data_IF_789908966541
#
_entry.id   IF_789908966541
#
_cell.length_a   1.000
_cell.length_b   1.000
_cell.length_c   1.000
_cell.angle_alpha   90.00
_cell.angle_beta   90.00
_cell.angle_gamma   90.00
#
_symmetry.space_group_name_H-M   'P 1'
#
loop_
_entity.id
_entity.type
_entity.pdbx_description
1 polymer ?
#
# COMPACT_ATOMS: atom_id res chain seq x y z
N UNK A 1 -14.17 31.68 60.36
CA UNK A 1 -13.94 31.11 58.79
C UNK A 1 -12.80 30.50 58.41
N UNK A 2 -12.73 29.49 58.02
CA UNK A 2 -11.61 28.85 58.05
C UNK A 2 -11.86 28.32 56.19
N UNK A 3 -11.37 28.84 55.19
CA UNK A 3 -11.63 28.88 53.59
C UNK A 3 -10.67 27.63 53.82
N UNK A 4 -11.28 26.36 53.45
CA UNK A 4 -10.26 25.55 52.76
C UNK A 4 -9.96 25.70 51.12
N UNK A 5 -8.89 26.08 50.89
CA UNK A 5 -8.69 25.51 49.48
C UNK A 5 -8.41 24.48 48.25
N UNK A 6 -9.59 23.81 47.65
CA UNK A 6 -9.70 22.57 47.08
C UNK A 6 -8.83 22.91 46.20
N UNK A 7 -7.60 22.23 45.86
CA UNK A 7 -6.70 21.86 45.15
C UNK A 7 -7.38 21.29 44.28
N UNK A 8 -8.00 21.29 43.29
CA UNK A 8 -8.01 21.15 41.71
C UNK A 8 -7.00 19.98 41.11
N UNK A 9 -6.45 18.70 41.71
CA UNK A 9 -5.60 18.50 40.40
C UNK A 9 -6.51 17.84 39.07
N UNK A 10 -6.17 18.63 38.02
CA UNK A 10 -6.72 18.17 37.06
C UNK A 10 -5.69 17.37 36.45
N UNK A 11 -5.83 15.69 36.25
CA UNK A 11 -5.08 14.85 35.60
C UNK A 11 -4.65 15.31 34.22
N UNK A 12 -3.44 15.63 33.68
CA UNK A 12 -2.55 16.09 32.40
C UNK A 12 -2.96 14.45 32.02
N UNK A 13 -3.93 13.98 30.98
CA UNK A 13 -3.82 13.19 30.16
C UNK A 13 -2.23 13.52 29.40
N UNK A 14 -1.48 12.53 29.20
CA UNK A 14 -0.52 12.12 28.77
C UNK A 14 -1.36 11.18 27.83
N UNK A 15 -1.00 11.74 26.64
CA UNK A 15 -1.47 11.05 25.34
C UNK A 15 -0.26 10.19 25.35
N UNK A 16 -0.21 9.09 25.28
CA UNK A 16 0.54 8.19 25.12
C UNK A 16 0.94 8.62 23.44
N UNK A 17 2.20 8.41 22.46
CA UNK A 17 2.54 8.76 20.92
C UNK A 17 1.61 6.88 20.84
N UNK A 18 0.92 7.34 19.78
CA UNK A 18 0.43 5.87 18.97
C UNK A 18 1.43 4.70 18.94
N UNK A 19 1.97 3.96 18.94
CA UNK A 19 2.65 3.07 18.29
C UNK A 19 1.80 1.57 17.72
N UNK A 20 2.46 1.77 16.32
CA UNK A 20 2.55 0.78 15.59
C UNK A 20 2.90 -0.82 15.30
N UNK A 21 2.32 -1.82 15.54
CA UNK A 21 3.33 -3.12 15.13
C UNK A 21 2.93 -3.15 13.45
N UNK A 22 3.61 -3.48 12.89
CA UNK A 22 3.45 -3.26 11.49
C UNK A 22 2.93 -1.89 10.20
N UNK A 23 3.46 -2.36 9.23
CA UNK A 23 2.67 -1.09 8.30
C UNK A 23 0.78 -0.92 8.13
N UNK A 24 0.79 -2.22 8.26
CA UNK A 24 -0.86 -2.77 7.52
C UNK A 24 -1.74 -1.99 8.76
N UNK A 25 -1.07 -2.14 10.17
CA UNK A 25 -2.05 -1.78 11.36
C UNK A 25 -1.93 -0.27 11.60
N UNK A 26 -0.90 0.46 10.70
CA UNK A 26 -0.76 2.15 10.19
C UNK A 26 -1.46 2.18 9.22
N UNK A 27 -1.59 1.82 7.94
CA UNK A 27 -2.53 1.47 7.18
C UNK A 27 -4.27 1.48 7.42
N UNK A 28 -4.60 0.85 8.56
CA UNK A 28 -5.55 0.18 8.69
C UNK A 28 -6.43 1.07 9.61
N UNK A 29 -5.52 2.08 10.04
CA UNK A 29 -5.99 3.56 10.58
C UNK A 29 -6.26 4.51 9.99
N UNK A 30 -5.86 4.42 9.05
CA UNK A 30 -6.62 5.26 7.90
C UNK A 30 -8.49 5.62 7.49
N UNK A 31 -8.81 6.67 7.95
CA UNK A 31 -10.43 6.77 7.81
C UNK A 31 -10.45 6.78 6.64
N UNK A 32 -9.83 7.33 5.36
CA UNK A 32 -9.84 7.43 3.91
C UNK A 32 -9.16 6.61 3.20
N UNK A 33 -8.97 5.68 3.92
CA UNK A 33 -8.78 4.51 3.34
C UNK A 33 -9.40 4.11 1.54
N UNK A 34 -8.65 3.62 0.29
CA UNK A 34 -9.43 3.69 -0.37
C UNK A 34 -9.98 2.01 -0.69
N UNK A 35 -8.90 1.08 0.04
CA UNK A 35 -9.16 -0.41 -0.24
C UNK A 35 -9.31 -0.65 1.60
N UNK A 36 -10.06 -1.45 2.12
CA UNK A 36 -9.52 -2.10 3.28
C UNK A 36 -9.99 -3.36 3.80
N UNK A 37 -9.64 -4.15 4.45
CA UNK A 37 -9.75 -5.99 4.87
C UNK A 37 -8.24 -6.11 4.23
N UNK A 38 -8.22 -8.08 4.41
CA UNK A 38 -6.90 -8.27 3.97
C UNK A 38 -6.60 -8.85 2.23
N UNK A 39 -7.37 -8.46 1.61
CA UNK A 39 -7.43 -8.72 -0.04
C UNK A 39 -7.88 -10.30 0.33
N UNK A 40 -7.92 -10.64 -1.52
CA UNK A 40 -8.27 -11.75 -1.75
C UNK A 40 -6.89 -12.38 -2.99
N UNK A 41 -6.35 -13.57 -2.08
CA UNK A 41 -5.84 -13.86 -2.64
C UNK A 41 -5.42 -14.53 -3.95
N UNK A 42 -5.09 -14.60 -5.14
CA UNK A 42 -5.42 -15.27 -6.13
C UNK A 42 -4.75 -16.74 -6.04
N UNK A 43 -5.78 -17.50 -6.56
CA UNK A 43 -5.15 -19.05 -6.31
C UNK A 43 -4.59 -19.47 -8.03
N UNK A 44 -3.69 -20.20 -7.36
CA UNK A 44 -3.58 -21.61 -9.10
C UNK A 44 -4.66 -22.08 -9.00
N UNK A 45 -4.21 -22.14 -10.41
CA UNK A 45 -4.76 -23.16 -11.14
C UNK A 45 -4.22 -23.52 -12.64
N UNK A 46 -4.75 -25.01 -13.14
CA UNK A 46 -4.23 -25.71 -14.57
C UNK A 46 -5.24 -25.19 -15.57
N UNK A 47 -4.79 -25.27 -16.59
CA UNK A 47 -6.09 -25.83 -17.77
C UNK A 47 -5.78 -26.50 -18.68
N UNK A 48 -6.14 -27.69 -18.93
CA UNK A 48 -6.22 -28.93 -19.89
C UNK A 48 -5.42 -28.66 -21.19
N UNK A 49 -3.99 -28.83 -21.77
CA UNK A 49 -3.17 -28.41 -22.51
C UNK A 49 -1.95 -27.20 -22.20
N UNK A 50 -2.03 -26.25 -20.91
CA UNK A 50 -1.53 -25.57 -20.64
C UNK A 50 -0.51 -26.06 -19.91
N UNK A 51 1.03 -25.31 -20.22
CA UNK A 51 2.16 -25.73 -19.28
C UNK A 51 2.22 -24.97 -18.52
N UNK A 52 1.85 -23.59 -18.50
CA UNK A 52 2.19 -22.74 -17.57
C UNK A 52 1.05 -22.35 -16.60
N UNK A 53 1.72 -21.76 -14.94
CA UNK A 53 0.76 -21.98 -14.10
C UNK A 53 0.28 -20.43 -14.14
N UNK A 54 -1.11 -20.29 -13.70
CA UNK A 54 -1.70 -19.70 -13.82
C UNK A 54 -2.51 -18.78 -12.21
N UNK A 55 -2.95 -17.93 -11.68
CA UNK A 55 -3.58 -17.47 -10.53
C UNK A 55 -4.31 -17.26 -10.59
N UNK A 56 -5.96 -16.83 -10.64
CA UNK A 56 -7.01 -16.00 -10.45
C UNK A 56 -7.63 -16.34 -9.38
N UNK A 57 -8.66 -15.35 -9.74
CA UNK A 57 -9.62 -15.09 -9.01
C UNK A 57 -10.73 -14.80 -9.34
N UNK A 58 -12.28 -15.34 -9.30
CA UNK A 58 -13.56 -15.46 -9.87
C UNK A 58 -14.20 -15.00 -8.93
N UNK A 59 -15.34 -13.89 -8.50
CA UNK A 59 -16.50 -13.74 -7.85
C UNK A 59 -17.04 -12.44 -7.62
N UNK A 60 -17.62 -12.11 -6.70
CA UNK A 60 -18.49 -10.75 -6.31
C UNK A 60 -17.24 -9.93 -5.72
N UNK A 61 -17.12 -8.77 -5.85
CA UNK A 61 -16.40 -7.73 -5.39
C UNK A 61 -16.72 -6.29 -5.48
N UNK A 62 -16.81 -5.48 -4.25
CA UNK A 62 -17.36 -4.03 -4.85
C UNK A 62 -18.73 -4.13 -5.82
N UNK A 63 -19.86 -4.61 -5.43
CA UNK A 63 -20.72 -4.94 -5.77
C UNK A 63 -20.97 -5.40 -7.52
N UNK A 64 -20.26 -5.97 -7.85
CA UNK A 64 -20.11 -6.26 -9.39
C UNK A 64 -18.93 -7.80 -9.86
N UNK A 65 -19.75 -8.45 -10.17
CA UNK A 65 -18.96 -9.75 -10.85
C UNK A 65 -17.41 -9.46 -11.19
N UNK A 66 -16.08 -9.68 -10.39
CA UNK A 66 -14.83 -9.39 -11.20
C UNK A 66 -14.07 -10.72 -11.60
N UNK A 67 -13.14 -10.77 -12.26
CA UNK A 67 -12.61 -12.19 -12.97
C UNK A 67 -10.43 -11.35 -12.69
N UNK A 68 -10.17 -12.13 -12.48
CA UNK A 68 -8.61 -11.22 -12.34
C UNK A 68 -7.97 -12.96 -12.77
N UNK A 69 -6.85 -12.37 -13.63
CA UNK A 69 -5.75 -13.55 -14.01
C UNK A 69 -4.40 -13.31 -13.86
N UNK A 70 -3.56 -13.88 -13.21
CA UNK A 70 -2.24 -13.50 -13.69
C UNK A 70 -1.38 -14.48 -14.03
N UNK A 71 -0.60 -14.60 -15.19
CA UNK A 71 -0.44 -15.19 -16.25
C UNK A 71 0.95 -14.66 -16.63
N UNK A 72 2.77 -14.91 -16.93
CA UNK A 72 3.46 -14.95 -16.84
C UNK A 72 3.95 -13.49 -16.51
N UNK A 73 3.35 -12.77 -15.04
CA UNK A 73 3.66 -11.79 -14.75
C UNK A 73 2.50 -10.03 -15.54
N UNK A 74 1.44 -10.98 -15.96
CA UNK A 74 0.83 -10.00 -17.12
C UNK A 74 -0.87 -10.47 -16.26
N UNK A 75 -1.33 -9.34 -15.88
CA UNK A 75 -2.33 -8.93 -15.43
C UNK A 75 -3.56 -9.20 -16.19
N UNK A 76 -4.35 -10.04 -16.13
CA UNK A 76 -6.22 -9.91 -16.94
C UNK A 76 -6.89 -9.28 -16.11
N UNK A 77 -7.77 -8.77 -16.38
CA UNK A 77 -9.34 -8.26 -15.44
C UNK A 77 -10.18 -8.31 -16.62
N UNK A 78 -11.33 -8.57 -15.95
CA UNK A 78 -12.47 -9.40 -16.96
C UNK A 78 -12.07 -9.37 -18.32
N UNK A 79 -11.20 -10.13 -18.68
CA UNK A 79 -10.83 -11.10 -19.59
C UNK A 79 -9.79 -9.77 -20.44
N UNK A 80 -9.59 -9.09 -20.10
CA UNK A 80 -8.70 -7.60 -20.61
C UNK A 80 -7.67 -7.53 -19.59
N UNK A 81 -6.38 -7.70 -20.79
CA UNK A 81 -5.19 -7.66 -20.50
C UNK A 81 -5.05 -6.52 -20.09
N UNK A 82 -4.03 -6.08 -19.12
CA UNK A 82 -3.54 -4.86 -18.58
C UNK A 82 -1.77 -4.68 -19.30
N UNK A 83 -2.07 -3.96 -20.47
CA UNK A 83 -0.24 -3.76 -21.16
C UNK A 83 0.42 -2.98 -20.46
N UNK A 84 1.82 -3.42 -20.04
CA UNK A 84 2.92 -3.33 -19.16
C UNK A 84 2.97 -1.67 -19.85
N UNK A 85 3.21 -1.24 -21.03
CA UNK A 85 3.14 -0.04 -21.79
C UNK A 85 2.16 0.60 -21.59
N UNK A 86 0.80 0.63 -21.01
CA UNK A 86 -0.02 1.80 -20.20
C UNK A 86 0.20 2.14 -18.46
N UNK A 87 1.48 0.81 -17.93
CA UNK A 87 1.37 1.18 -16.62
C UNK A 87 1.65 2.43 -16.27
N UNK A 88 1.73 3.37 -15.81
CA UNK A 88 2.36 4.59 -15.58
C UNK A 88 3.43 3.99 -13.90
N UNK A 89 4.27 3.76 -14.04
CA UNK A 89 5.50 3.45 -12.82
C UNK A 89 5.68 4.83 -12.56
N UNK A 90 6.12 4.80 -10.70
CA UNK A 90 6.00 5.88 -10.12
C UNK A 90 7.78 6.42 -10.31
N UNK A 91 8.21 7.78 -10.08
CA UNK A 91 9.25 7.96 -10.31
C UNK A 91 10.38 7.03 -9.69
N UNK A 92 11.50 6.29 -10.71
CA UNK A 92 12.57 5.68 -10.72
C UNK A 92 11.96 3.88 -10.31
N UNK A 93 10.95 3.85 -10.23
CA UNK A 93 10.06 2.52 -10.24
C UNK A 93 10.15 2.06 -11.74
N UNK A 94 10.25 0.69 -11.94
CA UNK A 94 10.23 -0.12 -13.02
C UNK A 94 9.09 -1.22 -13.40
N UNK A 95 8.62 -1.56 -14.27
CA UNK A 95 7.47 -2.50 -14.64
C UNK A 95 7.93 -3.62 -15.00
N UNK A 96 7.96 -4.98 -14.30
CA UNK A 96 8.69 -5.68 -14.39
C UNK A 96 7.15 -7.49 -14.91
N UNK A 97 7.85 -8.11 -15.36
CA UNK A 97 6.75 -9.89 -15.25
C UNK A 97 7.39 -10.31 -14.60
N UNK A 98 8.05 -9.69 -13.27
CA UNK A 98 8.37 -10.50 -12.49
C UNK A 98 7.53 -10.32 -10.97
N UNK A 99 7.08 -8.94 -11.67
CA UNK A 99 6.53 -8.24 -10.44
C UNK A 99 4.92 -8.67 -9.73
N UNK A 100 4.41 -9.88 -10.29
CA UNK A 100 3.29 -10.40 -10.24
C UNK A 100 3.16 -12.09 -10.46
N UNK A 101 2.57 -12.90 -9.78
CA UNK A 101 2.89 -14.30 -9.54
C UNK A 101 1.82 -14.65 -8.31
N UNK A 102 2.88 -16.17 -8.04
CA UNK A 102 2.69 -16.65 -6.69
C UNK A 102 2.85 -15.76 -5.74
N UNK A 103 1.51 -15.49 -4.78
CA UNK A 103 1.15 -15.01 -4.11
C UNK A 103 0.53 -13.47 -4.31
N UNK A 104 0.06 -13.09 -5.01
CA UNK A 104 -0.32 -12.06 -5.38
C UNK A 104 -1.53 -11.68 -4.61
N UNK A 105 -1.89 -10.51 -3.94
CA UNK A 105 -3.61 -10.56 -3.54
C UNK A 105 -4.07 -9.89 -4.10
N UNK A 106 -5.38 -9.21 -4.01
CA UNK A 106 -6.28 -8.40 -4.91
C UNK A 106 -7.57 -7.50 -4.15
N UNK A 107 -7.56 -6.29 -4.03
CA UNK A 107 -8.50 -5.34 -3.58
C UNK A 107 -9.10 -4.87 -4.61
N UNK A 108 -10.47 -4.68 -3.73
CA UNK A 108 -11.47 -4.19 -4.92
C UNK A 108 -12.35 -3.05 -4.02
N UNK A 109 -12.57 -1.99 -4.81
CA UNK A 109 -12.91 -1.00 -3.90
C UNK A 109 -14.17 -0.18 -5.45
N UNK A 110 -14.89 0.41 -5.66
CA UNK A 110 -15.97 1.23 -6.60
C UNK A 110 -14.74 2.09 -7.56
N UNK A 111 -15.17 1.12 -8.91
CA UNK A 111 -14.14 1.49 -9.84
C UNK A 111 -12.77 1.64 -9.89
N UNK A 112 -12.16 1.24 -8.89
CA UNK A 112 -10.54 0.78 -8.46
C UNK A 112 -10.43 -0.74 -8.51
N UNK A 113 -9.50 -1.33 -8.81
CA UNK A 113 -8.68 -2.12 -8.17
C UNK A 113 -7.31 -2.13 -8.02
N UNK A 114 -6.81 -2.54 -6.70
CA UNK A 114 -5.42 -2.67 -6.69
C UNK A 114 -5.02 -4.18 -6.20
N UNK A 115 -3.95 -4.82 -6.86
CA UNK A 115 -2.81 -5.94 -6.60
C UNK A 115 -1.60 -5.52 -6.45
N UNK A 116 -1.19 -6.56 -5.23
CA UNK A 116 0.06 -6.53 -4.79
C UNK A 116 0.68 -7.27 -4.78
N UNK A 117 2.00 -7.85 -4.00
CA UNK A 117 2.48 -8.90 -4.19
C UNK A 117 4.20 -8.25 -3.67
N UNK A 118 4.53 -9.70 -3.05
CA UNK A 118 5.75 -9.59 -2.41
C UNK A 118 6.32 -11.12 -3.34
N UNK A 119 7.57 -10.53 -3.87
CA UNK A 119 8.41 -11.88 -4.28
C UNK A 119 8.20 -13.05 -3.32
N UNK A 120 8.41 -14.34 -3.58
CA UNK A 120 8.43 -15.33 -2.74
C UNK A 120 9.78 -15.02 -2.55
N UNK A 121 11.06 -14.89 -3.16
CA UNK A 121 12.47 -14.96 -2.97
C UNK A 121 12.55 -13.84 -2.23
N UNK A 122 11.62 -12.96 -1.94
CA UNK A 122 12.34 -11.83 -1.02
C UNK A 122 12.36 -12.27 0.09
N UNK A 123 13.84 -11.76 0.44
CA UNK A 123 14.24 -12.61 2.21
C UNK A 123 15.05 -10.81 2.50
N UNK A 124 15.00 -11.00 3.92
CA UNK A 124 16.27 -10.49 4.59
C UNK A 124 15.20 -9.00 4.23
N UNK A 125 15.79 -7.86 3.69
CA UNK A 125 15.65 -6.30 3.54
C UNK A 125 14.71 -6.18 2.02
N UNK A 126 14.49 -7.24 1.92
CA UNK A 126 13.88 -6.88 0.24
C UNK A 126 12.04 -7.39 0.25
N UNK A 127 12.33 -8.35 1.55
CA UNK A 127 10.69 -7.73 2.03
C UNK A 127 9.59 -6.92 2.69
N UNK A 128 10.25 -5.65 2.46
CA UNK A 128 9.93 -4.27 2.53
C UNK A 128 9.61 -3.87 1.60
N UNK A 129 9.81 -4.27 0.29
CA UNK A 129 9.62 -3.89 -0.64
C UNK A 129 8.52 -4.82 -1.86
N UNK A 130 7.08 -4.17 -1.56
CA UNK A 130 6.18 -4.78 -1.99
C UNK A 130 5.77 -3.77 -3.27
N UNK A 131 5.81 -5.08 -4.49
CA UNK A 131 5.06 -4.62 -5.60
C UNK A 131 3.36 -4.43 -5.80
N UNK A 132 3.17 -2.81 -5.67
CA UNK A 132 1.74 -2.51 -5.82
C UNK A 132 1.42 -1.80 -6.81
N UNK A 133 0.35 -2.21 -7.84
CA UNK A 133 -0.65 -1.75 -8.94
C UNK A 133 -1.98 -0.92 -8.26
N UNK A 134 -2.19 -0.16 -8.71
CA UNK A 134 -3.53 0.56 -8.66
C UNK A 134 -4.05 0.57 -10.02
N UNK A 135 -5.07 0.09 -10.16
CA UNK A 135 -5.68 0.01 -11.16
C UNK A 135 -7.44 0.63 -11.17
N UNK A 136 -7.59 1.68 -12.39
CA UNK A 136 -8.79 2.40 -12.19
C UNK A 136 -9.57 2.22 -13.46
N UNK A 137 -10.53 1.35 -13.36
CA UNK A 137 -11.32 1.39 -14.26
C UNK A 137 -12.07 2.82 -14.75
N UNK A 138 -11.50 3.10 -16.57
CA UNK A 138 -12.46 4.03 -17.33
C UNK A 138 -12.84 3.58 -18.20
N UNK A 139 -13.94 4.57 -18.99
CA UNK A 139 -14.69 3.89 -19.93
C UNK A 139 -14.05 3.55 -21.13
N UNK A 140 -12.89 3.90 -21.31
CA UNK A 140 -12.16 3.16 -22.57
C UNK A 140 -10.79 2.21 -22.55
N UNK A 141 -11.17 1.73 -20.95
CA UNK A 141 -10.38 0.64 -20.68
C UNK A 141 -9.85 0.66 -19.15
N UNK A 142 -8.61 0.17 -18.68
CA UNK A 142 -8.02 0.30 -17.70
C UNK A 142 -7.11 1.87 -17.33
N UNK A 143 -6.90 2.32 -16.54
CA UNK A 143 -5.57 2.91 -16.36
C UNK A 143 -5.10 2.33 -15.19
N UNK A 144 -3.36 2.33 -15.01
CA UNK A 144 -2.69 1.89 -14.50
C UNK A 144 -1.39 2.47 -13.51
N UNK A 145 -1.09 2.51 -12.53
CA UNK A 145 -0.07 3.06 -12.01
C UNK A 145 0.96 1.61 -11.23
N UNK A 146 2.26 1.49 -11.53
CA UNK A 146 3.03 1.25 -10.01
C UNK A 146 3.35 1.97 -9.22
N UNK A 147 2.84 1.79 -8.34
CA UNK A 147 3.60 2.43 -7.03
C UNK A 147 4.86 2.59 -6.59
N UNK A 148 5.64 3.45 -5.21
CA UNK A 148 6.85 3.09 -4.44
C UNK A 148 6.60 2.45 -3.55
N UNK A 149 7.85 1.16 -3.74
CA UNK A 149 7.42 -0.10 -3.68
C UNK A 149 7.59 0.05 -1.63
N UNK A 150 8.86 0.40 -1.06
CA UNK A 150 8.99 0.73 -0.04
C UNK A 150 7.82 0.94 1.35
N UNK A 151 8.14 -0.42 1.69
CA UNK A 151 6.33 -0.15 3.03
C UNK A 151 5.24 -0.02 2.14
N UNK A 152 5.07 -0.45 0.82
CA UNK A 152 4.04 -0.72 -0.15
C UNK A 152 2.99 -0.71 0.27
N UNK A 153 1.63 -1.01 0.60
CA UNK A 153 0.23 -1.80 0.36
C UNK A 153 -1.00 -1.42 -0.14
N UNK A 154 -1.83 -2.21 -0.49
CA UNK A 154 -3.36 -1.33 -1.11
C UNK A 154 -3.84 -1.00 -0.14
N UNK A 155 -3.52 -1.18 1.05
CA UNK A 155 -5.03 -0.14 1.75
C UNK A 155 -4.17 1.34 2.45
N UNK A 156 -2.58 1.45 1.77
CA UNK A 156 -1.84 2.62 2.25
C UNK A 156 -2.63 3.60 1.07
N UNK A 157 -3.23 3.20 0.53
CA UNK A 157 -3.67 4.26 -0.36
C UNK A 157 -5.71 4.83 -0.34
N UNK A 158 -5.12 6.27 -0.29
CA UNK A 158 -6.53 6.83 0.31
C UNK A 158 -7.12 8.03 -1.05
N UNK A 159 -8.22 8.26 -0.58
CA UNK A 159 -9.13 9.09 -1.18
C UNK A 159 -9.27 10.00 -0.37
N UNK A 160 -9.55 11.25 -0.97
CA UNK A 160 -9.89 12.68 -0.48
C UNK A 160 -10.79 13.40 -1.05
N UNK A 161 -11.95 13.14 -0.98
CA UNK A 161 -12.80 13.97 -2.06
C UNK A 161 -12.94 13.22 -3.47
N UNK A 162 -11.92 13.70 -4.72
CA UNK A 162 -11.92 12.94 -5.71
C UNK A 162 -10.62 12.63 -6.20
N UNK A 163 -9.58 13.17 -5.37
CA UNK A 163 -8.05 12.88 -5.35
C UNK A 163 -7.57 11.40 -5.04
N UNK A 164 -6.70 10.45 -5.43
CA UNK A 164 -6.29 9.53 -4.90
C UNK A 164 -4.81 10.25 -4.52
N UNK A 165 -4.36 9.62 -3.34
CA UNK A 165 -3.45 9.89 -2.42
C UNK A 165 -2.78 8.38 -2.25
N UNK A 166 -1.61 8.32 -2.67
CA UNK A 166 -0.11 7.53 -2.54
C UNK A 166 0.89 7.96 -1.71
N UNK A 167 1.58 7.11 -1.92
CA UNK A 167 2.84 7.76 -0.68
C UNK A 167 3.95 6.79 -1.16
N UNK A 168 5.05 7.69 -0.51
CA UNK A 168 6.78 7.14 -1.02
C UNK A 168 7.00 7.64 0.16
N UNK A 169 7.30 6.11 0.70
CA UNK A 169 8.42 5.87 2.10
C UNK A 169 9.98 6.32 2.00
N UNK A 170 10.70 6.90 2.29
CA UNK A 170 12.17 6.76 2.36
C UNK A 170 12.75 6.80 3.91
N UNK A 171 13.72 6.03 4.27
CA UNK A 171 14.51 6.00 5.06
C UNK A 171 15.18 6.55 5.87
N UNK A 172 14.71 7.47 7.36
CA UNK A 172 15.59 8.58 8.06
C UNK A 172 16.88 7.78 8.19
N UNK A 173 18.50 8.42 8.73
CA UNK A 173 19.40 7.61 8.86
C UNK A 173 20.09 9.13 9.69
N UNK A 174 20.66 9.18 10.91
CA UNK A 174 21.28 10.12 11.74
C UNK A 174 22.51 9.54 11.78
N UNK A 175 23.50 10.65 11.44
CA UNK A 175 25.05 10.65 11.14
C UNK A 175 25.68 9.68 11.80
N UNK A 176 26.36 9.20 11.53
CA UNK A 176 27.28 8.05 11.91
C UNK A 176 26.78 6.64 12.45
N UNK A 177 25.55 6.53 11.93
CA UNK A 177 24.41 5.46 12.50
C UNK A 177 24.09 4.56 10.77
N UNK A 178 24.18 3.41 10.71
CA UNK A 178 23.77 2.43 10.25
C UNK A 178 22.70 1.71 9.71
N UNK A 179 22.24 2.17 10.88
CA UNK A 179 20.49 2.02 11.08
C UNK A 179 19.93 2.94 10.61
N UNK A 180 18.93 2.93 10.01
CA UNK A 180 17.72 3.72 9.92
C UNK A 180 17.20 3.85 10.97
N UNK A 181 16.75 5.44 11.60
CA UNK A 181 16.20 5.33 12.76
C UNK A 181 14.33 6.25 12.69
N UNK A 182 13.91 5.85 11.24
CA UNK A 182 12.33 6.02 11.11
C UNK A 182 12.45 5.74 9.60
N UNK A 183 11.00 6.62 9.24
CA UNK A 183 10.84 6.75 7.60
C UNK A 183 10.06 8.52 7.47
N UNK A 184 10.26 8.71 6.86
CA UNK A 184 9.46 9.80 5.69
C UNK A 184 8.62 9.47 4.90
N UNK A 185 7.39 9.91 4.90
CA UNK A 185 6.31 9.44 4.01
C UNK A 185 5.86 10.84 3.20
N UNK A 186 6.33 10.95 1.92
CA UNK A 186 5.90 11.65 1.00
C UNK A 186 4.57 11.71 0.55
N UNK A 187 3.70 12.15 0.30
CA UNK A 187 2.35 12.11 -0.26
C UNK A 187 2.08 12.92 -1.48
N UNK A 188 1.79 11.73 -2.52
CA UNK A 188 1.61 12.10 -3.97
C UNK A 188 0.05 12.16 -4.10
N UNK A 189 -0.68 13.13 -4.70
CA UNK A 189 -1.81 13.18 -5.68
C UNK A 189 -1.95 12.27 -7.15
N UNK A 190 -2.67 11.62 -7.37
CA UNK A 190 -3.02 10.79 -8.65
C UNK A 190 -3.94 11.81 -9.23
N UNK A 191 -3.01 12.57 -10.26
CA UNK A 191 -3.98 13.65 -10.68
C UNK A 191 -3.76 14.07 -12.64
N UNK A 192 -4.38 13.62 -13.74
CA UNK A 192 -4.55 13.47 -14.79
C UNK A 192 -3.32 12.58 -15.24
N UNK A 193 -3.47 11.18 -14.82
CA UNK A 193 -2.35 10.34 -14.48
C UNK A 193 -1.20 10.30 -14.16
N UNK A 194 -0.70 11.73 -13.46
CA UNK A 194 0.18 11.63 -12.93
C UNK A 194 0.34 11.74 -11.88
N UNK A 195 1.83 11.11 -11.03
CA UNK A 195 2.05 11.54 -9.85
C UNK A 195 2.32 13.35 -9.52
N UNK A 196 1.40 13.62 -8.98
CA UNK A 196 2.20 15.13 -8.23
C UNK A 196 2.28 15.30 -6.74
N UNK A 197 3.56 15.42 -6.28
CA UNK A 197 3.78 16.27 -5.03
C UNK A 197 3.32 16.68 -4.16
N UNK A 198 2.39 16.33 -3.08
CA UNK A 198 1.64 17.39 -2.01
C UNK A 198 2.49 18.50 -1.16
N UNK A 199 2.00 18.73 -0.38
CA UNK A 199 2.73 19.56 0.88
C UNK A 199 2.54 18.54 2.12
N UNK A 200 1.24 17.60 1.82
CA UNK A 200 1.94 16.48 3.01
C UNK A 200 2.45 15.59 3.60
N UNK A 201 3.44 15.74 4.19
CA UNK A 201 4.57 14.47 4.68
C UNK A 201 3.86 14.09 6.22
N UNK A 202 4.23 12.93 6.64
CA UNK A 202 4.20 12.10 7.80
C UNK A 202 5.72 11.80 8.20
N UNK A 203 6.36 11.61 9.21
CA UNK A 203 7.61 10.70 9.72
C UNK A 203 7.42 10.03 10.72
N UNK A 204 7.44 8.83 10.85
CA UNK A 204 7.87 7.56 11.92
C UNK A 204 8.92 7.72 12.52
N UNK A 205 9.24 7.21 14.01
CA UNK A 205 10.80 7.07 14.46
C UNK A 205 10.29 5.54 14.45
N UNK A 206 11.41 4.30 14.01
CA UNK A 206 11.42 3.53 14.88
C UNK A 206 11.69 3.71 16.46
N UNK A 207 10.88 2.26 17.35
CA UNK A 207 10.84 2.25 18.72
C UNK A 207 12.06 1.46 19.37
N UNK A 208 11.96 1.11 18.59
CA UNK A 208 13.56 -0.66 18.97
C UNK A 208 14.47 -0.41 17.59
N UNK A 209 15.80 0.31 17.60
CA UNK A 209 16.89 0.02 16.68
C UNK A 209 16.94 -1.64 15.97
N UNK A 210 16.79 -1.85 14.79
CA UNK A 210 16.98 -2.58 13.73
C UNK A 210 15.38 -3.35 13.12
N UNK A 211 14.33 -3.50 13.76
CA UNK A 211 12.99 -3.39 13.94
C UNK A 211 11.98 -2.41 13.10
N UNK A 212 12.33 -2.13 12.08
CA UNK A 212 11.61 -1.37 11.20
C UNK A 212 10.01 -1.18 11.20
N UNK A 213 9.52 -2.24 11.90
CA UNK A 213 8.17 -2.90 11.80
C UNK A 213 7.40 -1.84 13.35
N UNK A 214 8.04 -1.95 14.11
CA UNK A 214 7.56 -0.99 15.04
C UNK A 214 7.91 0.25 15.55
N UNK A 215 7.01 1.10 15.76
CA UNK A 215 7.71 2.86 15.12
C UNK A 215 5.88 3.37 15.78
N UNK A 216 6.76 4.97 15.95
CA UNK A 216 5.91 5.88 16.57
C UNK A 216 5.52 6.83 15.11
N UNK A 217 4.08 7.62 15.43
CA UNK A 217 4.25 8.89 14.27
C UNK A 217 4.63 9.69 15.38
N UNK A 218 5.90 10.43 14.50
CA UNK A 218 6.41 11.98 15.02
C UNK A 218 5.19 13.00 15.22
N UNK A 219 5.60 13.81 16.34
CA UNK A 219 5.22 14.89 16.63
C UNK A 219 4.92 16.11 15.34
#
# INVERSE_FOLDING_TARGET
MKRILALLMVPVLAQAATTFDGYEAFYASFPDALFHGDGIQLQPYAMEGDDEMRYGWQGVAAGRRQVLEVRDGVLTINGRVLKRNRIQPFPGEAVSDTDLGMGTVAYFSSGWTCVENTPTSASGSAVRHRVVYLIKRGAKGYEAWKLSSLFAHCTSIRVTGKEVLVQEATYRYVDGQENPVGVNFRVFSLNQGRFVPTDMRRSITFVEPGNVYKFALDK
#
